data_IF_778897512348
#
_entry.id   IF_778897512348
#
_cell.length_a   1.000
_cell.length_b   1.000
_cell.length_c   1.000
_cell.angle_alpha   90.00
_cell.angle_beta   90.00
_cell.angle_gamma   90.00
#
_symmetry.space_group_name_H-M   'P 1'
#
loop_
_entity.id
_entity.type
_entity.pdbx_description
1 polymer ?
#
# COMPACT_ATOMS: atom_id res chain seq x y z
N UNK A 1 9.04 -20.82 -16.25
CA UNK A 1 9.77 -20.11 -16.42
C UNK A 1 10.07 -19.41 -15.65
N UNK A 2 11.60 -18.84 -15.54
CA UNK A 2 12.26 -17.91 -14.29
C UNK A 2 11.66 -16.87 -14.77
N UNK A 3 11.28 -16.27 -12.91
CA UNK A 3 11.33 -14.60 -12.96
C UNK A 3 12.41 -13.71 -13.59
N UNK A 4 11.43 -12.53 -14.01
CA UNK A 4 13.28 -11.53 -14.87
C UNK A 4 13.56 -10.73 -13.32
N UNK A 5 15.13 -11.58 -13.56
CA UNK A 5 16.03 -11.48 -12.69
C UNK A 5 16.75 -10.03 -12.70
N UNK A 6 16.73 -9.73 -14.04
CA UNK A 6 17.28 -8.27 -14.81
C UNK A 6 18.63 -8.43 -14.09
N UNK A 7 19.01 -9.48 -13.81
CA UNK A 7 21.01 -9.37 -13.38
C UNK A 7 21.42 -9.27 -12.23
N UNK A 8 20.11 -9.21 -11.00
CA UNK A 8 20.80 -9.37 -9.74
C UNK A 8 20.11 -9.76 -8.88
N UNK A 9 19.93 -10.30 -7.71
CA UNK A 9 19.45 -10.88 -6.76
C UNK A 9 18.34 -10.80 -6.53
N UNK A 10 17.25 -11.96 -6.29
CA UNK A 10 15.62 -11.43 -6.07
C UNK A 10 15.83 -10.70 -4.92
N UNK A 11 16.34 -10.61 -3.88
CA UNK A 11 15.91 -9.59 -2.88
C UNK A 11 16.44 -8.05 -3.32
N UNK A 12 17.07 -8.24 -3.84
CA UNK A 12 17.69 -6.49 -4.78
C UNK A 12 17.01 -6.33 -5.51
N UNK A 13 16.17 -7.43 -6.33
CA UNK A 13 15.55 -7.16 -7.72
C UNK A 13 14.05 -6.56 -7.02
N UNK A 14 13.53 -7.15 -5.90
CA UNK A 14 12.03 -6.93 -5.36
C UNK A 14 12.47 -5.30 -4.89
N UNK A 15 13.27 -4.69 -4.10
CA UNK A 15 13.32 -3.66 -3.43
C UNK A 15 13.39 -2.56 -4.64
N UNK A 16 14.32 -3.08 -5.82
CA UNK A 16 13.84 -2.12 -7.02
C UNK A 16 12.43 -1.70 -7.60
N UNK A 17 11.58 -3.05 -7.58
CA UNK A 17 10.51 -3.00 -8.12
C UNK A 17 9.99 -2.21 -7.22
N UNK A 18 9.57 -2.18 -5.50
CA UNK A 18 8.76 -2.14 -5.14
C UNK A 18 9.34 -0.41 -4.74
N UNK A 19 10.35 0.00 -5.17
CA UNK A 19 10.78 1.73 -5.37
C UNK A 19 10.16 2.24 -6.11
N UNK A 20 10.06 1.27 -7.48
CA UNK A 20 9.57 2.00 -8.66
C UNK A 20 8.08 2.00 -8.40
N UNK A 21 7.42 0.82 -7.86
CA UNK A 21 6.14 0.93 -7.44
C UNK A 21 5.39 1.72 -6.95
N UNK A 22 6.29 2.16 -5.86
CA UNK A 22 6.21 3.56 -4.84
C UNK A 22 6.12 5.06 -5.55
N UNK A 23 6.64 4.95 -5.99
CA UNK A 23 7.49 6.52 -6.74
C UNK A 23 6.52 6.56 -8.23
N UNK A 24 5.71 5.32 -8.69
CA UNK A 24 4.36 5.46 -9.28
C UNK A 24 3.49 5.89 -8.89
N UNK A 25 2.85 5.23 -7.74
CA UNK A 25 1.83 5.64 -7.12
C UNK A 25 1.96 7.22 -6.66
N UNK A 26 3.03 7.93 -6.06
CA UNK A 26 3.59 9.07 -5.78
C UNK A 26 3.16 10.04 -6.77
N UNK A 27 3.74 9.80 -7.97
CA UNK A 27 4.16 10.52 -8.61
C UNK A 27 3.39 10.75 -10.47
N UNK A 28 2.86 9.18 -10.67
CA UNK A 28 2.02 9.04 -11.68
C UNK A 28 2.98 8.52 -12.97
N UNK A 29 4.12 8.97 -12.34
CA UNK A 29 4.82 7.69 -13.93
C UNK A 29 6.30 7.40 -13.51
N UNK A 30 6.29 6.77 -13.98
CA UNK A 30 8.04 6.16 -13.75
C UNK A 30 8.91 5.89 -15.32
N UNK A 31 9.87 6.53 -15.09
CA UNK A 31 10.67 5.57 -16.85
C UNK A 31 11.70 5.17 -15.89
N UNK A 32 12.26 3.58 -17.02
CA UNK A 32 12.51 2.20 -16.47
C UNK A 32 12.84 1.81 -17.87
N UNK A 33 13.37 0.23 -17.78
CA UNK A 33 13.82 -0.42 -19.09
C UNK A 33 12.53 -1.24 -18.98
N UNK A 34 12.30 -1.66 -20.00
CA UNK A 34 11.18 -2.16 -21.30
C UNK A 34 10.68 -3.32 -19.67
N UNK A 35 11.91 -4.28 -19.78
CA UNK A 35 11.82 -5.31 -18.61
C UNK A 35 11.36 -5.41 -17.11
N UNK A 36 11.92 -3.88 -16.74
CA UNK A 36 11.03 -3.48 -15.31
C UNK A 36 9.92 -2.89 -15.33
N UNK A 37 9.79 -2.09 -16.34
CA UNK A 37 8.50 -1.91 -16.97
C UNK A 37 7.14 -3.05 -16.40
N UNK A 38 7.57 -3.83 -17.29
CA UNK A 38 7.03 -4.58 -17.21
C UNK A 38 5.98 -5.44 -16.08
N UNK A 39 7.19 -5.75 -15.13
CA UNK A 39 7.47 -6.23 -13.96
C UNK A 39 6.67 -5.21 -12.83
N UNK A 40 6.82 -4.19 -12.72
CA UNK A 40 6.61 -2.98 -12.17
C UNK A 40 4.99 -2.69 -12.21
N UNK A 41 4.56 -2.77 -13.51
CA UNK A 41 3.27 -2.93 -13.72
C UNK A 41 2.51 -3.75 -13.33
N UNK A 42 2.32 -5.33 -13.22
CA UNK A 42 2.47 -6.23 -12.79
C UNK A 42 1.90 -6.19 -11.39
N UNK A 43 3.49 -5.84 -10.45
CA UNK A 43 2.99 -5.71 -9.42
C UNK A 43 2.00 -4.62 -8.69
N UNK A 44 2.13 -3.34 -9.37
CA UNK A 44 0.79 -2.72 -9.02
C UNK A 44 -0.73 -2.53 -9.58
N UNK A 45 -0.56 -3.77 -10.61
CA UNK A 45 -1.63 -4.03 -10.84
C UNK A 45 -2.53 -5.02 -9.80
N UNK A 46 -1.40 -5.73 -8.79
CA UNK A 46 -1.48 -6.54 -7.56
C UNK A 46 -1.96 -5.52 -6.35
N UNK A 47 -1.16 -4.76 -6.63
CA UNK A 47 -1.89 -3.37 -5.25
C UNK A 47 -2.99 -2.78 -5.57
N UNK A 48 -3.26 -2.69 -6.93
CA UNK A 48 -4.53 -1.87 -6.92
C UNK A 48 -5.69 -2.79 -6.68
N UNK A 49 -5.96 -4.02 -7.35
CA UNK A 49 -6.85 -4.94 -7.17
C UNK A 49 -7.23 -5.22 -6.19
N UNK A 50 -6.33 -5.26 -4.72
CA UNK A 50 -5.96 -5.57 -3.50
C UNK A 50 -6.97 -4.46 -2.83
N UNK A 51 -6.49 -3.06 -3.70
CA UNK A 51 -6.56 -1.97 -2.82
C UNK A 51 -8.44 -2.00 -3.02
N UNK A 52 -8.46 -2.11 -4.43
CA UNK A 52 -9.85 -1.96 -5.37
C UNK A 52 -11.04 -2.59 -4.72
N UNK A 53 -10.58 -4.19 -4.13
CA UNK A 53 -11.63 -5.04 -3.46
C UNK A 53 -11.59 -5.16 -2.18
N UNK A 54 -10.76 -4.41 -1.49
CA UNK A 54 -11.14 -4.21 0.06
C UNK A 54 -11.62 -2.51 0.32
N UNK A 55 -11.20 -1.57 -0.35
CA UNK A 55 -11.56 -0.25 0.07
C UNK A 55 -12.97 -0.23 0.46
N UNK A 56 -14.17 -0.84 0.47
CA UNK A 56 -15.08 -0.71 0.91
C UNK A 56 -15.16 -1.97 2.09
N UNK A 57 -14.94 -2.12 2.19
CA UNK A 57 -14.83 -3.19 3.79
C UNK A 57 -14.63 -2.45 4.54
N UNK A 58 -15.67 -2.02 5.62
CA UNK A 58 -15.71 -0.95 6.41
C UNK A 58 -16.72 -1.65 7.79
N UNK A 59 -16.58 -1.32 8.92
CA UNK A 59 -17.14 -1.50 9.91
C UNK A 59 -17.69 -0.43 10.85
N UNK A 60 -19.11 -0.34 11.54
CA UNK A 60 -19.82 0.70 12.59
C UNK A 60 -19.07 0.16 14.00
N UNK A 61 -18.20 0.64 14.68
CA UNK A 61 -18.05 0.48 15.94
C UNK A 61 -18.40 1.93 16.93
N UNK A 62 -18.91 1.26 18.19
CA UNK A 62 -18.96 2.59 18.83
C UNK A 62 -17.84 2.54 19.73
N UNK A 63 -17.54 3.67 19.18
CA UNK A 63 -16.23 4.14 20.25
C UNK A 63 -16.43 5.56 21.45
N UNK A 64 -15.65 5.47 22.60
CA UNK A 64 -15.74 6.06 23.57
C UNK A 64 -14.60 7.69 23.96
N UNK A 65 -15.39 8.51 23.42
CA UNK A 65 -14.72 9.69 23.55
C UNK A 65 -15.05 10.20 24.78
N UNK A 66 -13.48 11.10 25.55
CA UNK A 66 -13.57 11.80 26.86
C UNK A 66 -13.16 13.19 26.23
N UNK A 67 -13.77 14.29 26.46
CA UNK A 67 -13.91 15.89 26.39
C UNK A 67 -12.38 16.33 27.38
N UNK A 68 -12.17 17.16 27.02
CA UNK A 68 -11.32 18.11 28.08
C UNK A 68 -11.41 18.30 29.62
N UNK A 69 -13.26 18.48 29.55
CA UNK A 69 -13.72 18.19 30.95
C UNK A 69 -14.30 17.23 32.03
N UNK A 70 -13.92 16.36 30.67
CA UNK A 70 -14.15 14.56 31.72
C UNK A 70 -15.72 14.05 31.15
N UNK A 71 -16.13 14.59 30.35
CA UNK A 71 -17.15 13.99 30.30
C UNK A 71 -17.16 13.24 28.52
N UNK A 72 -17.45 11.71 29.15
CA UNK A 72 -17.72 10.92 28.63
C UNK A 72 -18.61 10.78 27.64
N UNK A 73 -18.46 10.63 26.48
CA UNK A 73 -19.58 10.53 24.93
C UNK A 73 -19.31 9.40 24.02
N UNK A 74 -20.46 9.06 23.32
CA UNK A 74 -20.06 7.44 22.67
C UNK A 74 -20.99 7.98 21.51
N UNK A 75 -19.86 7.65 20.44
CA UNK A 75 -19.83 7.86 19.64
C UNK A 75 -19.96 6.41 18.26
N UNK A 76 -20.18 6.17 16.87
CA UNK A 76 -20.64 5.61 16.04
C UNK A 76 -19.57 5.81 15.42
N UNK A 77 -18.72 5.02 15.05
CA UNK A 77 -17.29 6.07 13.98
C UNK A 77 -17.29 4.26 12.65
N UNK A 78 -16.95 5.37 11.93
CA UNK A 78 -16.58 4.08 10.53
C UNK A 78 -15.19 3.48 10.95
N UNK A 79 -14.84 2.45 11.10
CA UNK A 79 -13.40 2.10 10.84
C UNK A 79 -13.00 1.14 9.67
N UNK A 80 -11.67 0.57 8.91
CA UNK A 80 -11.77 -0.54 8.35
C UNK A 80 -11.99 -2.00 9.01
N UNK A 81 -12.71 -2.68 7.96
CA UNK A 81 -13.67 -3.94 8.50
C UNK A 81 -11.84 -4.55 8.22
N UNK A 82 -11.94 -5.73 8.47
CA UNK A 82 -10.67 -7.14 8.72
C UNK A 82 -10.18 -7.20 7.49
N UNK A 83 -10.69 -7.36 6.40
CA UNK A 83 -10.46 -7.74 4.99
C UNK A 83 -9.36 -5.96 4.64
N UNK A 84 -10.07 -4.69 4.90
CA UNK A 84 -9.43 -3.38 4.55
C UNK A 84 -8.25 -3.43 5.10
N UNK A 85 -8.36 -3.41 6.75
CA UNK A 85 -6.95 -3.38 7.71
C UNK A 85 -5.68 -4.56 6.99
N UNK A 86 -5.81 -5.93 7.07
CA UNK A 86 -5.13 -6.99 6.12
C UNK A 86 -4.63 -6.03 5.06
N UNK A 87 -5.27 -5.69 4.10
CA UNK A 87 -4.86 -5.38 2.79
C UNK A 87 -3.81 -3.71 3.34
N UNK A 88 -4.47 -2.83 4.02
CA UNK A 88 -3.80 -1.89 3.98
C UNK A 88 -2.44 -2.36 4.88
N UNK A 89 -2.45 -3.16 5.86
CA UNK A 89 -1.15 -3.62 6.62
C UNK A 89 0.03 -3.98 5.28
N UNK A 90 -0.43 -4.87 4.18
CA UNK A 90 -0.52 -5.48 3.41
C UNK A 90 0.85 -4.69 2.07
N UNK A 91 -0.07 -3.77 2.34
CA UNK A 91 -0.06 -2.48 1.00
C UNK A 91 1.65 -1.48 1.96
N UNK A 92 1.22 -1.14 3.02
CA UNK A 92 2.29 -0.64 3.62
C UNK A 92 3.53 -1.29 3.91
N UNK A 93 3.58 -2.55 4.21
CA UNK A 93 5.01 -3.39 4.19
C UNK A 93 5.66 -3.33 3.07
N UNK A 94 4.67 -3.12 1.88
CA UNK A 94 5.04 -3.31 1.00
C UNK A 94 5.91 -2.14 -0.56
N UNK A 95 4.63 -0.96 0.29
CA UNK A 95 5.51 0.25 -0.19
C UNK A 95 6.47 1.16 0.04
N UNK A 96 6.81 1.41 -0.16
CA UNK A 96 8.22 2.71 0.49
C UNK A 96 6.96 4.15 0.98
N UNK A 97 7.67 5.04 1.88
CA UNK A 97 6.57 6.61 1.95
C UNK A 97 7.92 7.36 0.80
N UNK A 98 6.80 8.31 0.39
CA UNK A 98 7.48 9.19 -0.52
C UNK A 98 8.43 10.24 0.13
N UNK A 99 8.79 10.25 1.32
CA UNK A 99 9.86 10.96 2.53
C UNK A 99 11.12 10.43 1.92
N UNK A 100 11.07 8.56 2.40
CA UNK A 100 12.02 7.66 2.17
C UNK A 100 12.52 7.31 0.89
N UNK A 101 11.67 7.86 -0.15
CA UNK A 101 11.92 7.81 -1.15
C UNK A 101 12.68 8.88 -1.69
N UNK A 102 12.71 10.00 -1.00
CA UNK A 102 13.43 10.80 -1.46
C UNK A 102 14.99 11.30 -0.93
N UNK A 103 14.76 10.71 0.04
CA UNK A 103 15.92 10.89 1.36
C UNK A 103 16.76 9.98 0.56
#
# INVERSE_FOLDING_TARGET
MKPAKLGRETSQHMAILRNQVSTLFWTGRVSTTYARAKATGALAEKYLTLAINTYADTVTVEKEFTDKKGVKSKRKVLVDGPKKLAARRKLMSSLYDFKEIRS
#
